data_IF_911790851009
#
_entry.id   IF_911790851009
#
_cell.length_a   1.000
_cell.length_b   1.000
_cell.length_c   1.000
_cell.angle_alpha   90.00
_cell.angle_beta   90.00
_cell.angle_gamma   90.00
#
_symmetry.space_group_name_H-M   'P 1'
#
loop_
_entity.id
_entity.type
_entity.pdbx_description
1 polymer ?
#
# COMPACT_ATOMS: atom_id res chain seq x y z
N UNK A 1 -28.41 -8.85 -2.84
CA UNK A 1 -28.27 -8.53 -1.34
C UNK A 1 -27.57 -7.29 -1.76
N UNK A 2 -28.18 -5.78 -1.53
CA UNK A 2 -27.59 -4.83 -1.58
C UNK A 2 -27.30 -4.62 -0.08
N UNK A 3 -25.74 -4.35 -0.02
CA UNK A 3 -24.58 -3.85 0.73
C UNK A 3 -24.50 -2.71 0.67
N UNK A 4 -25.53 -1.15 1.09
CA UNK A 4 -25.52 -0.23 0.93
C UNK A 4 -24.20 0.34 -0.25
N UNK A 5 -24.29 1.13 -1.08
CA UNK A 5 -23.23 1.72 -1.30
C UNK A 5 -23.11 2.88 -1.18
N UNK A 6 -21.82 3.33 -0.47
CA UNK A 6 -21.03 4.51 -0.49
C UNK A 6 -21.34 5.13 -1.72
N UNK A 7 -21.45 5.84 -1.85
CA UNK A 7 -21.47 6.50 -3.47
C UNK A 7 -20.63 6.08 -4.15
N UNK A 8 -20.18 6.02 -5.52
CA UNK A 8 -18.64 5.93 -6.26
C UNK A 8 -18.33 7.15 -6.59
N UNK A 9 -17.70 7.62 -5.66
CA UNK A 9 -16.76 8.87 -5.03
C UNK A 9 -16.24 9.15 -6.61
N UNK A 10 -15.58 8.24 -7.26
CA UNK A 10 -15.02 8.54 -8.93
C UNK A 10 -15.78 8.15 -9.80
N UNK A 11 -15.99 8.52 -10.83
CA UNK A 11 -16.80 8.07 -11.57
C UNK A 11 -15.06 7.77 -13.10
N UNK A 12 -13.95 8.22 -12.66
CA UNK A 12 -13.31 8.15 -13.69
C UNK A 12 -11.82 8.31 -12.65
N UNK A 13 -10.86 7.60 -13.24
CA UNK A 13 -9.06 7.83 -12.35
C UNK A 13 -8.67 9.22 -12.54
N UNK A 14 -8.22 10.17 -11.70
CA UNK A 14 -7.40 11.33 -12.41
C UNK A 14 -6.66 11.01 -13.78
N UNK A 15 -6.94 12.23 -14.25
CA UNK A 15 -6.57 12.28 -16.03
C UNK A 15 -7.26 11.79 -16.65
N UNK A 16 -8.83 11.40 -16.42
CA UNK A 16 -10.04 11.08 -17.19
C UNK A 16 -9.92 9.75 -17.56
N UNK A 17 -8.75 8.99 -17.05
CA UNK A 17 -8.70 7.57 -17.52
C UNK A 17 -9.65 6.28 -16.41
N UNK A 18 -10.21 5.14 -17.51
CA UNK A 18 -10.50 4.24 -16.37
C UNK A 18 -10.37 4.00 -15.05
N UNK A 19 -11.12 3.98 -14.23
CA UNK A 19 -10.83 3.00 -12.67
C UNK A 19 -10.46 1.72 -12.83
N UNK A 20 -9.83 0.88 -13.53
CA UNK A 20 -9.22 -0.41 -14.18
C UNK A 20 -7.42 0.25 -14.15
N UNK A 21 -7.46 0.89 -14.96
CA UNK A 21 -6.03 1.70 -15.38
C UNK A 21 -5.74 2.34 -14.03
N UNK A 22 -6.37 2.83 -13.38
CA UNK A 22 -6.43 3.61 -11.77
C UNK A 22 -6.17 2.87 -11.04
N UNK A 23 -6.84 1.30 -10.80
CA UNK A 23 -6.32 0.19 -9.95
C UNK A 23 -4.65 -0.44 -10.37
N UNK A 24 -4.62 -0.81 -11.41
CA UNK A 24 -2.71 -1.06 -11.94
C UNK A 24 -2.13 0.30 -11.44
N UNK A 25 -2.24 1.58 -11.68
CA UNK A 25 -1.07 2.10 -11.38
C UNK A 25 -0.75 2.08 -9.95
N UNK A 26 -2.18 2.18 -8.87
CA UNK A 26 -1.99 1.77 -7.74
C UNK A 26 -1.36 1.21 -7.34
N UNK A 27 -2.01 -0.25 -7.63
CA UNK A 27 -1.12 -1.32 -6.85
C UNK A 27 0.43 -1.42 -7.01
N UNK A 28 0.72 -0.73 -8.52
CA UNK A 28 2.06 -0.87 -8.71
C UNK A 28 2.70 0.08 -8.04
N UNK A 29 2.18 1.80 -7.72
CA UNK A 29 2.81 2.39 -6.93
C UNK A 29 3.04 1.78 -5.77
N UNK A 30 1.74 1.11 -5.01
CA UNK A 30 2.35 0.83 -4.04
C UNK A 30 3.44 -0.60 -3.75
N UNK A 31 3.33 -1.25 -4.56
CA UNK A 31 4.87 -2.62 -4.64
C UNK A 31 5.99 -1.85 -5.37
N UNK A 32 5.90 -0.85 -5.72
CA UNK A 32 7.06 0.02 -5.57
C UNK A 32 7.41 0.94 -4.22
N UNK A 33 7.43 0.96 -3.35
CA UNK A 33 7.64 1.44 -1.86
C UNK A 33 8.38 0.54 -1.17
N UNK A 34 8.41 -0.66 -1.23
CA UNK A 34 9.14 -1.70 -0.15
C UNK A 34 10.43 -1.67 -1.65
N UNK A 35 10.12 -2.13 -2.52
CA UNK A 35 11.30 -2.08 -3.10
C UNK A 35 12.35 -0.79 -3.16
N UNK A 36 11.91 0.49 -2.99
CA UNK A 36 12.59 1.68 -3.27
C UNK A 36 13.25 1.87 -2.17
N UNK A 37 12.57 1.86 -0.90
CA UNK A 37 12.86 1.53 0.92
C UNK A 37 14.27 0.46 0.69
N UNK A 38 14.14 -0.71 0.58
CA UNK A 38 14.69 -1.28 0.19
C UNK A 38 16.52 -1.19 -0.39
N UNK A 39 16.63 -0.26 -1.43
CA UNK A 39 17.41 -0.14 -2.61
C UNK A 39 17.80 1.72 -1.59
N UNK A 40 17.70 2.06 -1.03
CA UNK A 40 17.51 2.95 0.02
C UNK A 40 18.55 2.98 0.72
N UNK A 41 18.12 1.51 1.45
CA UNK A 41 18.60 0.82 2.50
C UNK A 41 20.07 0.28 2.10
N UNK A 42 20.40 -0.70 1.14
CA UNK A 42 21.15 -1.02 0.62
C UNK A 42 22.14 -0.19 0.03
N UNK A 43 22.30 1.21 -0.33
CA UNK A 43 22.85 2.33 -0.92
C UNK A 43 23.64 3.33 0.40
N UNK A 44 22.86 3.43 0.81
CA UNK A 44 22.41 4.09 2.17
C UNK A 44 23.67 3.87 3.72
N UNK A 45 22.96 2.41 4.01
CA UNK A 45 23.15 1.78 4.78
C UNK A 45 24.69 1.02 4.80
N UNK A 46 24.85 0.90 3.90
CA UNK A 46 26.11 -0.29 3.16
C UNK A 46 25.25 -2.02 3.86
N UNK A 47 24.38 -1.81 4.66
CA UNK A 47 23.98 -3.39 4.94
C UNK A 47 24.27 -4.63 3.44
N UNK A 48 25.05 -5.32 3.76
CA UNK A 48 24.71 -6.54 2.60
C UNK A 48 23.26 -6.71 2.50
N UNK A 49 22.87 -7.18 1.81
CA UNK A 49 21.00 -7.93 0.44
C UNK A 49 20.88 -8.87 1.82
N UNK A 50 21.73 -9.73 2.77
CA UNK A 50 21.05 -10.41 3.19
C UNK A 50 21.00 -10.58 5.18
N UNK A 51 21.63 -8.88 5.56
CA UNK A 51 21.26 -8.64 6.79
C UNK A 51 19.77 -7.98 7.29
N UNK A 52 19.28 -6.82 6.62
CA UNK A 52 18.20 -6.23 6.36
C UNK A 52 17.27 -7.34 6.29
N UNK A 53 16.99 -8.55 5.26
CA UNK A 53 16.23 -9.87 5.44
C UNK A 53 15.99 -10.84 6.63
N UNK A 54 16.85 -9.71 8.08
CA UNK A 54 16.38 -10.64 9.29
C UNK A 54 16.33 -9.92 10.17
N UNK A 55 14.95 -10.57 10.37
CA UNK A 55 14.13 -10.16 11.81
C UNK A 55 12.96 -8.83 11.36
N UNK A 56 11.82 -9.12 11.94
CA UNK A 56 10.27 -8.09 12.13
C UNK A 56 9.90 -7.62 11.10
N UNK A 57 10.71 -7.21 10.20
CA UNK A 57 9.67 -6.07 9.17
C UNK A 57 9.89 -6.77 7.60
N UNK A 58 10.28 -8.25 7.30
CA UNK A 58 10.19 -8.48 6.69
C UNK A 58 8.81 -9.34 5.81
N UNK A 59 7.64 -9.70 7.44
CA UNK A 59 6.52 -10.41 7.32
C UNK A 59 5.49 -9.96 7.03
N UNK A 60 5.65 -8.55 7.47
CA UNK A 60 4.39 -7.72 7.18
C UNK A 60 4.66 -7.16 5.80
N UNK A 61 5.89 -6.69 5.06
CA UNK A 61 6.20 -6.27 4.06
C UNK A 61 5.78 -7.48 2.76
N UNK A 62 6.21 -8.49 3.04
CA UNK A 62 5.93 -9.72 2.41
C UNK A 62 4.59 -10.00 2.15
N UNK A 63 3.36 -9.84 3.53
CA UNK A 63 2.28 -9.95 3.48
C UNK A 63 1.33 -8.76 2.24
N UNK A 64 1.77 -7.79 2.45
CA UNK A 64 1.71 -6.73 1.64
C UNK A 64 2.05 -6.66 -0.06
N UNK A 65 3.15 -7.28 -0.16
CA UNK A 65 3.54 -7.17 -1.46
C UNK A 65 2.80 -8.48 -2.07
N UNK A 66 2.41 -9.67 -1.57
CA UNK A 66 1.65 -10.65 -1.65
C UNK A 66 0.11 -10.24 -1.88
N UNK A 67 -0.02 -9.48 -1.04
CA UNK A 67 -1.35 -9.41 -1.63
C UNK A 67 -2.03 -7.96 -2.80
N UNK A 68 -1.39 -7.42 -2.78
CA UNK A 68 -1.20 -6.26 -3.81
C UNK A 68 -0.68 -7.12 -5.38
N UNK A 69 -0.45 -7.70 -5.58
CA UNK A 69 0.03 -9.33 -6.57
C UNK A 69 -1.27 -9.83 -6.59
N UNK A 70 -1.58 -10.68 -5.96
CA UNK A 70 -3.09 -11.25 -5.94
C UNK A 70 -4.06 -9.75 -6.39
N UNK A 71 -4.24 -8.79 -5.60
CA UNK A 71 -5.34 -8.01 -6.41
C UNK A 71 -4.95 -7.56 -7.90
N UNK A 72 -3.75 -7.26 -7.84
CA UNK A 72 -3.31 -7.46 -9.75
C UNK A 72 -4.18 -7.69 -10.67
N UNK A 73 -3.62 -9.37 -10.23
CA UNK A 73 -4.20 -10.55 -10.71
C UNK A 73 -5.82 -10.87 -11.28
N UNK A 74 -6.31 -10.21 -10.09
CA UNK A 74 -7.46 -9.93 -9.72
C UNK A 74 -8.39 -9.25 -10.51
N UNK A 75 -7.39 -8.28 -10.76
CA UNK A 75 -8.16 -6.47 -11.67
C UNK A 75 -7.66 -7.47 -13.48
N UNK A 76 -6.74 -8.27 -13.46
CA UNK A 76 -6.59 -9.06 -14.83
C UNK A 76 -7.91 -9.71 -15.30
N UNK A 77 -8.27 -10.54 -14.46
CA UNK A 77 -9.75 -11.45 -14.44
C UNK A 77 -10.57 -11.07 -14.53
N UNK A 78 -10.73 -9.67 -14.38
CA UNK A 78 -11.98 -8.97 -14.49
C UNK A 78 -13.29 -9.40 -14.02
N UNK A 79 -13.79 -9.82 -15.57
CA UNK A 79 -15.15 -10.86 -16.05
C UNK A 79 -15.38 -11.89 -15.34
N UNK A 80 -14.56 -12.70 -14.30
CA UNK A 80 -14.51 -14.09 -14.25
C UNK A 80 -14.88 -14.41 -12.81
N UNK A 81 -14.42 -12.89 -11.84
CA UNK A 81 -14.21 -13.24 -10.79
C UNK A 81 -15.42 -12.83 -9.73
N UNK A 82 -16.35 -13.55 -8.95
CA UNK A 82 -17.75 -13.10 -8.46
C UNK A 82 -17.13 -11.68 -7.33
N UNK A 83 -17.86 -10.79 -7.17
CA UNK A 83 -18.11 -9.59 -6.86
C UNK A 83 -17.97 -9.54 -5.36
N UNK A 84 -18.09 -10.63 -4.66
CA UNK A 84 -18.12 -10.90 -3.34
C UNK A 84 -16.18 -11.02 -2.84
N UNK A 85 -15.33 -11.35 -3.92
CA UNK A 85 -14.23 -11.60 -3.42
C UNK A 85 -13.62 -10.38 -3.90
N UNK A 86 -14.25 -9.50 -4.34
CA UNK A 86 -13.65 -7.77 -4.62
C UNK A 86 -14.15 -7.26 -3.16
N UNK A 87 -15.10 -7.48 -2.83
CA UNK A 87 -15.26 -6.87 -1.40
C UNK A 87 -14.57 -7.56 -0.54
N UNK A 88 -13.80 -8.78 -0.28
CA UNK A 88 -13.20 -9.28 0.87
C UNK A 88 -11.89 -8.55 0.90
N UNK A 89 -11.18 -8.26 -0.95
CA UNK A 89 -9.95 -7.60 -1.04
C UNK A 89 -10.18 -5.87 -0.72
N UNK A 90 -11.05 -5.33 -0.22
CA UNK A 90 -11.26 -4.37 0.26
C UNK A 90 -11.68 -4.14 1.51
N UNK A 91 -12.12 -5.12 1.73
CA UNK A 91 -12.07 -4.83 3.35
C UNK A 91 -10.63 -5.21 3.82
N UNK A 92 -10.27 -5.90 3.00
CA UNK A 92 -8.59 -6.49 3.74
C UNK A 92 -7.92 -4.74 3.60
N UNK A 93 -8.25 -4.39 2.14
CA UNK A 93 -7.20 -3.32 1.85
C UNK A 93 -7.73 -1.97 2.56
N UNK A 94 -8.84 -2.25 3.30
CA UNK A 94 -9.27 -0.99 4.54
C UNK A 94 -8.12 -1.47 5.47
N UNK A 95 -8.29 -2.41 6.32
CA UNK A 95 -7.52 -2.89 7.41
C UNK A 95 -6.45 -2.41 7.24
N UNK A 96 -5.66 -2.76 6.07
CA UNK A 96 -3.59 -2.84 5.85
C UNK A 96 -3.80 -1.33 5.83
N UNK A 97 -4.53 -0.28 5.64
CA UNK A 97 -4.45 1.37 5.09
C UNK A 97 -4.81 1.44 6.91
N UNK A 98 -5.84 0.94 7.40
CA UNK A 98 -5.41 1.44 9.10
C UNK A 98 -4.74 0.96 9.75
N UNK A 99 -4.01 -0.15 9.77
CA UNK A 99 -2.87 -0.35 10.60
C UNK A 99 -1.53 0.29 10.04
N UNK A 100 -1.56 0.60 8.30
CA UNK A 100 -0.13 1.23 8.22
C UNK A 100 -0.04 2.71 8.76
N UNK A 101 -1.73 3.33 8.31
CA UNK A 101 -1.71 4.35 9.75
C UNK A 101 -1.29 4.71 10.65
N UNK A 102 -1.72 3.56 11.51
CA UNK A 102 -1.03 3.51 12.97
C UNK A 102 0.06 3.20 12.98
N UNK A 103 1.06 2.54 12.55
CA UNK A 103 2.49 2.49 12.49
C UNK A 103 3.00 3.82 12.31
N UNK A 104 2.74 4.55 11.26
CA UNK A 104 3.51 6.00 10.44
C UNK A 104 3.18 6.55 11.64
N UNK A 105 1.86 6.55 12.55
CA UNK A 105 1.96 7.87 14.03
C UNK A 105 2.76 7.36 14.60
N UNK A 106 3.16 5.89 15.11
CA UNK A 106 4.07 5.32 16.00
C UNK A 106 5.39 5.70 15.18
N UNK A 107 5.91 6.07 14.38
CA UNK A 107 6.75 6.09 14.28
C UNK A 107 7.58 7.47 13.99
N UNK A 108 6.46 8.53 13.68
CA UNK A 108 6.43 9.63 13.93
C UNK A 108 6.36 10.35 15.27
N UNK A 109 5.85 9.33 16.29
CA UNK A 109 6.20 10.20 17.81
C UNK A 109 7.44 9.62 18.22
N UNK A 110 7.92 8.10 17.98
CA UNK A 110 9.50 7.91 18.09
C UNK A 110 10.26 8.37 17.64
N UNK A 111 9.99 9.30 16.04
CA UNK A 111 10.73 10.30 15.85
C UNK A 111 10.80 11.63 16.89
N UNK A 112 9.90 11.83 16.72
CA UNK A 112 9.90 13.33 18.26
C UNK A 112 10.51 13.31 19.07
N UNK A 113 9.91 11.65 19.82
CA UNK A 113 11.08 11.66 21.16
C UNK A 113 12.22 11.45 21.44
N UNK A 114 12.91 11.54 20.67
CA UNK A 114 14.48 11.87 20.61
C UNK A 114 15.15 10.21 21.03
N UNK A 115 14.32 8.99 20.89
CA UNK A 115 14.99 7.77 20.93
C UNK A 115 15.59 7.30 19.69
N UNK A 116 17.12 7.50 20.28
CA UNK A 116 17.75 6.65 18.47
C UNK A 116 17.64 6.42 17.46
N UNK A 117 18.51 7.23 16.75
CA UNK A 117 18.61 7.38 15.41
C UNK A 117 20.31 6.91 14.95
N UNK A 118 20.45 5.61 14.92
CA UNK A 118 21.26 5.02 14.07
C UNK A 118 21.23 3.40 13.38
N UNK A 119 21.97 3.04 12.25
CA UNK A 119 22.43 3.82 11.54
C UNK A 119 21.38 4.03 10.49
N UNK A 120 22.32 5.47 10.01
CA UNK A 120 22.42 6.31 8.49
C UNK A 120 20.61 7.02 8.88
N UNK A 121 21.26 8.54 9.64
CA UNK A 121 20.58 9.85 9.52
C UNK A 121 19.82 10.32 8.35
N UNK A 122 20.24 10.23 7.25
CA UNK A 122 19.45 10.27 6.04
C UNK A 122 18.64 9.65 5.31
N UNK A 123 18.67 7.97 5.80
CA UNK A 123 17.81 7.02 5.53
C UNK A 123 16.59 6.56 5.77
N UNK A 124 16.72 7.21 6.86
CA UNK A 124 15.90 7.21 8.19
C UNK A 124 14.40 8.30 7.69
N UNK A 125 14.80 9.89 7.44
CA UNK A 125 14.03 10.87 6.77
C UNK A 125 12.91 10.44 5.38
N UNK A 126 13.65 9.29 4.87
CA UNK A 126 13.76 9.33 3.09
C UNK A 126 12.41 7.83 3.76
N UNK A 127 13.08 7.35 4.72
CA UNK A 127 11.86 5.99 5.08
C UNK A 127 10.44 6.58 5.69
N UNK A 128 11.00 7.47 6.26
CA UNK A 128 9.68 8.47 6.31
C UNK A 128 8.67 8.99 5.51
N UNK A 129 9.58 9.56 4.68
CA UNK A 129 8.79 10.46 3.41
C UNK A 129 8.16 9.15 2.68
N UNK A 130 8.88 7.67 2.57
CA UNK A 130 8.47 6.85 1.67
C UNK A 130 6.78 6.05 2.34
N UNK A 131 7.15 6.02 3.86
CA UNK A 131 6.09 5.68 4.41
C UNK A 131 4.80 6.13 4.73
N UNK A 132 4.86 7.89 4.39
CA UNK A 132 4.11 8.52 4.50
C UNK A 132 3.47 8.10 2.98
N UNK A 133 3.70 8.16 1.65
CA UNK A 133 3.47 8.16 0.57
C UNK A 133 2.89 6.92 0.49
N UNK A 134 3.40 5.89 1.05
CA UNK A 134 2.97 4.45 1.21
C UNK A 134 1.38 4.44 1.89
N UNK A 135 1.50 5.57 2.87
CA UNK A 135 -0.23 5.84 3.61
C UNK A 135 -1.02 6.20 3.00
N UNK A 136 -0.50 7.39 2.13
CA UNK A 136 -0.86 8.06 1.00
C UNK A 136 -2.02 7.40 0.20
N UNK A 137 -1.15 6.81 -0.75
CA UNK A 137 -1.09 5.68 -1.75
C UNK A 137 -2.09 4.71 -1.47
N UNK A 138 -2.11 3.91 -0.12
CA UNK A 138 -2.85 3.02 0.61
C UNK A 138 -4.20 3.45 0.73
N UNK A 139 -4.43 5.08 1.15
CA UNK A 139 -5.48 5.19 1.68
C UNK A 139 -6.54 5.81 0.09
N UNK A 140 -5.77 6.09 -0.69
CA UNK A 140 -6.23 6.65 -1.85
C UNK A 140 -6.65 5.40 -2.37
N UNK A 141 -6.51 4.47 -2.98
CA UNK A 141 -6.26 3.27 -3.59
C UNK A 141 -7.30 2.64 -2.60
N UNK A 142 -7.79 2.51 -1.90
CA UNK A 142 -9.77 2.30 -0.77
C UNK A 142 -10.36 2.82 -1.43
N UNK A 143 -10.50 4.07 -2.16
CA UNK A 143 -11.40 4.97 -2.47
C UNK A 143 -11.08 4.69 -4.48
N UNK A 144 -10.34 4.65 -5.04
CA UNK A 144 -10.18 4.10 -6.13
C UNK A 144 -10.80 2.44 -6.28
N UNK A 145 -10.55 1.47 -5.51
CA UNK A 145 -10.71 0.39 -5.46
C UNK A 145 -12.34 0.11 -5.27
N UNK A 146 -13.07 0.48 -4.01
CA UNK A 146 -14.19 0.70 -3.63
C UNK A 146 -15.11 1.57 -5.03
N UNK A 147 -14.58 2.62 -5.89
CA UNK A 147 -15.19 2.70 -6.83
C UNK A 147 -15.30 1.88 -8.01
N UNK A 148 -14.44 1.65 -8.11
CA UNK A 148 -14.07 0.02 -9.41
C UNK A 148 -14.78 -0.89 -9.09
N UNK A 149 -14.92 -1.45 -7.47
CA UNK A 149 -16.05 -2.62 -7.08
C UNK A 149 -17.59 -2.25 -7.48
N UNK A 150 -18.02 -0.55 -7.06
CA UNK A 150 -19.40 -0.32 -6.99
C UNK A 150 -19.75 0.09 -8.99
N UNK A 151 -18.42 0.38 -9.44
CA UNK A 151 -18.80 0.32 -11.06
C UNK A 151 -18.89 -1.04 -11.35
N UNK A 152 -18.92 -2.32 -10.88
CA UNK A 152 -19.12 -3.83 -11.56
C UNK A 152 -20.37 -4.15 -11.39
N UNK A 153 -20.98 -3.95 -10.24
CA UNK A 153 -22.22 -3.93 -10.27
C UNK A 153 -23.72 -3.34 -10.36
#
# INVERSE_FOLDING_TARGET
MAILPIPACLESFPTGKSLKTGMYITCILILLIPILSAIIHTLLCGDGFGAYIGASYIDFDVVIIIFFIVVLILVFLDNKIPGIVHFVCIVIWVILAVVATASLVSDILDMLSGHHYYPCKTSTFLELVLSIVGVVFLVFGVFVYWSFYVGMG
#
